data_IF_741925998416
#
_entry.id   IF_741925998416
#
_cell.length_a   1.000
_cell.length_b   1.000
_cell.length_c   1.000
_cell.angle_alpha   90.00
_cell.angle_beta   90.00
_cell.angle_gamma   90.00
#
_symmetry.space_group_name_H-M   'P 1'
#
loop_
_entity.id
_entity.type
_entity.pdbx_description
1 polymer ?
#
# COMPACT_ATOMS: atom_id res chain seq x y z
N UNK A 1 39.66 0.44 -18.64
CA UNK A 1 39.52 1.17 -18.24
C UNK A 1 37.87 1.55 -17.50
N UNK A 2 37.86 1.26 -15.73
CA UNK A 2 37.25 1.05 -15.39
C UNK A 2 36.46 2.36 -14.93
N UNK A 3 35.34 2.90 -15.43
CA UNK A 3 34.87 4.20 -14.98
C UNK A 3 33.84 3.89 -13.51
N UNK A 4 34.72 4.62 -12.62
CA UNK A 4 34.00 4.69 -10.80
C UNK A 4 33.09 5.85 -11.05
N UNK A 5 31.88 5.50 -11.43
CA UNK A 5 30.39 6.35 -10.87
C UNK A 5 30.81 6.84 -9.61
N UNK A 6 30.62 8.45 -9.07
CA UNK A 6 30.45 9.01 -7.90
C UNK A 6 29.11 8.74 -7.67
N UNK A 7 29.51 8.65 -5.84
CA UNK A 7 28.21 8.53 -5.57
C UNK A 7 27.06 9.65 -5.87
N UNK A 8 27.92 11.26 -5.87
CA UNK A 8 27.01 12.09 -6.01
C UNK A 8 26.04 12.13 -7.47
N UNK A 9 26.69 11.33 -8.50
CA UNK A 9 25.41 11.09 -9.52
C UNK A 9 24.50 10.09 -9.65
N UNK A 10 25.24 8.77 -8.92
CA UNK A 10 24.28 8.53 -8.21
C UNK A 10 22.69 8.53 -7.45
N UNK A 11 23.13 9.93 -6.70
CA UNK A 11 21.97 10.70 -5.91
C UNK A 11 21.33 11.03 -6.90
N UNK A 12 21.74 11.99 -7.90
CA UNK A 12 20.87 13.36 -8.80
C UNK A 12 20.18 12.06 -9.55
N UNK A 13 20.44 10.93 -10.36
CA UNK A 13 19.89 9.89 -10.49
C UNK A 13 18.10 9.38 -9.83
N UNK A 14 18.74 9.21 -8.64
CA UNK A 14 17.41 9.13 -7.76
C UNK A 14 16.92 10.23 -7.85
N UNK A 15 17.04 10.98 -7.63
CA UNK A 15 16.24 12.69 -7.50
C UNK A 15 15.34 12.57 -8.56
N UNK A 16 15.74 12.62 -10.34
CA UNK A 16 15.53 12.44 -11.20
C UNK A 16 14.39 11.72 -11.62
N UNK A 17 14.18 10.21 -10.97
CA UNK A 17 13.32 9.83 -11.30
C UNK A 17 12.00 9.74 -10.36
N UNK A 18 12.13 10.14 -9.24
CA UNK A 18 10.79 10.47 -8.32
C UNK A 18 9.88 11.96 -9.03
N UNK A 19 10.76 12.35 -9.51
CA UNK A 19 9.88 13.83 -10.07
C UNK A 19 9.36 13.65 -11.22
N UNK A 20 9.14 12.04 -12.27
CA UNK A 20 8.86 12.29 -13.32
C UNK A 20 7.55 10.94 -13.19
N UNK A 21 7.16 10.42 -11.87
CA UNK A 21 6.04 9.34 -11.77
C UNK A 21 4.86 9.73 -11.85
N UNK A 22 4.44 10.65 -11.61
CA UNK A 22 3.65 11.98 -11.59
C UNK A 22 2.51 11.98 -12.86
N UNK A 23 1.84 11.63 -13.35
CA UNK A 23 1.07 11.73 -14.46
C UNK A 23 1.63 10.96 -15.75
N UNK A 24 0.78 9.36 -15.87
CA UNK A 24 -0.17 9.18 -16.87
C UNK A 24 -0.55 7.63 -16.39
N UNK A 25 -2.09 8.09 -16.00
CA UNK A 25 -3.12 7.78 -15.38
C UNK A 25 -3.65 6.51 -16.81
N UNK A 26 -2.88 5.25 -16.19
CA UNK A 26 -3.48 4.27 -16.38
C UNK A 26 -4.91 3.80 -16.15
N UNK A 27 -5.55 4.03 -17.03
CA UNK A 27 -7.17 3.38 -17.67
C UNK A 27 -7.30 2.25 -17.10
N UNK A 28 -7.33 1.82 -16.09
CA UNK A 28 -7.69 0.14 -15.68
C UNK A 28 -8.84 0.08 -16.24
N UNK A 29 -8.96 0.00 -17.52
CA UNK A 29 -10.64 -0.60 -17.84
C UNK A 29 -11.25 -1.66 -17.14
N UNK A 30 -12.07 -1.42 -16.48
CA UNK A 30 -13.26 -2.74 -15.70
C UNK A 30 -13.14 -3.57 -16.81
N UNK A 31 -12.45 -5.13 -16.12
CA UNK A 31 -12.61 -6.28 -16.62
C UNK A 31 -13.66 -7.01 -16.78
N UNK A 32 -14.05 -7.06 -17.84
CA UNK A 32 -15.49 -7.84 -18.45
C UNK A 32 -15.82 -8.52 -17.88
N UNK A 33 -17.13 -8.25 -17.23
CA UNK A 33 -17.91 -9.64 -16.45
C UNK A 33 -17.63 -10.90 -17.07
N UNK A 34 -16.95 -12.11 -15.92
CA UNK A 34 -16.99 -13.36 -15.65
C UNK A 34 -18.24 -13.82 -15.60
N UNK A 35 -19.14 -14.29 -16.38
CA UNK A 35 -20.28 -14.72 -15.94
C UNK A 35 -20.13 -15.98 -15.01
N UNK A 36 -20.58 -15.89 -13.89
CA UNK A 36 -21.04 -16.86 -13.06
C UNK A 36 -21.71 -17.98 -13.20
N UNK A 37 -21.59 -18.92 -14.03
CA UNK A 37 -22.05 -19.74 -14.42
C UNK A 37 -22.41 -21.02 -13.27
N UNK A 38 -23.60 -20.65 -12.94
CA UNK A 38 -23.95 -21.37 -11.46
C UNK A 38 -24.19 -22.84 -12.42
N UNK A 39 -22.66 -23.28 -11.71
CA UNK A 39 -22.74 -24.87 -12.11
C UNK A 39 -23.38 -25.95 -10.72
N UNK A 40 -24.82 -25.75 -10.76
CA UNK A 40 -25.47 -26.19 -9.62
C UNK A 40 -24.69 -28.04 -9.47
N UNK A 41 -23.94 -28.37 -8.49
CA UNK A 41 -23.10 -29.49 -8.40
C UNK A 41 -24.58 -30.81 -8.25
N UNK A 42 -25.01 -31.09 -9.16
CA UNK A 42 -25.85 -32.48 -9.08
C UNK A 42 -25.23 -33.33 -8.52
N UNK A 43 -25.53 -33.75 -6.93
CA UNK A 43 -25.68 -34.78 -6.47
C UNK A 43 -26.21 -35.87 -6.89
N UNK A 44 -25.21 -37.05 -7.34
CA UNK A 44 -25.96 -38.19 -7.54
C UNK A 44 -25.97 -38.51 -6.25
N UNK A 45 -26.85 -39.09 -5.49
CA UNK A 45 -27.36 -39.80 -4.81
C UNK A 45 -28.25 -40.93 -5.35
N UNK A 46 -27.61 -42.09 -6.20
CA UNK A 46 -28.47 -43.60 -6.72
C UNK A 46 -28.93 -44.08 -5.30
N UNK A 47 -30.27 -43.64 -4.99
CA UNK A 47 -31.02 -44.47 -4.09
C UNK A 47 -32.14 -44.69 -4.43
N UNK A 48 -32.88 -46.09 -4.16
CA UNK A 48 -33.78 -46.48 -4.70
C UNK A 48 -35.23 -46.20 -4.27
N UNK A 49 -36.17 -46.11 -4.96
CA UNK A 49 -37.88 -46.08 -4.82
C UNK A 49 -38.24 -45.99 -3.43
N UNK A 50 -39.31 -44.85 -3.71
CA UNK A 50 -40.05 -45.13 -2.26
C UNK A 50 -40.78 -43.78 -2.43
N UNK A 51 -42.13 -44.19 -3.00
CA UNK A 51 -43.10 -43.56 -2.95
C UNK A 51 -43.79 -42.48 -1.72
N UNK A 52 -43.99 -41.07 -1.69
CA UNK A 52 -44.63 -40.89 -0.83
C UNK A 52 -44.86 -39.01 -1.23
N UNK A 53 -46.23 -38.64 -1.96
CA UNK A 53 -46.66 -37.50 -1.38
C UNK A 53 -45.76 -36.09 -1.33
N UNK A 54 -45.70 -34.99 -2.44
CA UNK A 54 -46.84 -34.10 -2.40
C UNK A 54 -47.01 -33.12 -1.38
N UNK A 55 -46.33 -32.02 -1.46
CA UNK A 55 -46.46 -30.57 -0.57
C UNK A 55 -46.39 -29.52 -1.78
N UNK A 56 -47.38 -29.09 -2.00
CA UNK A 56 -47.76 -28.21 -3.38
C UNK A 56 -46.80 -26.31 -2.87
N UNK A 57 -46.62 -26.08 -4.09
CA UNK A 57 -46.10 -24.78 -4.52
C UNK A 57 -47.15 -23.49 -3.72
N UNK A 58 -46.20 -22.68 -3.33
CA UNK A 58 -46.72 -21.12 -3.35
C UNK A 58 -45.57 -20.36 -4.02
N UNK A 59 -46.06 -20.23 -5.26
CA UNK A 59 -44.88 -18.77 -6.35
C UNK A 59 -45.78 -17.75 -5.95
N UNK A 60 -45.09 -16.52 -5.53
CA UNK A 60 -45.31 -15.58 -5.49
C UNK A 60 -43.63 -14.57 -6.46
N UNK A 61 -43.48 -14.50 -7.79
CA UNK A 61 -44.15 -12.92 -8.38
C UNK A 61 -43.53 -12.12 -8.05
N UNK A 62 -42.66 -11.97 -8.60
CA UNK A 62 -41.98 -10.19 -9.09
C UNK A 62 -41.59 -8.97 -7.77
N UNK A 63 -40.31 -8.75 -7.97
CA UNK A 63 -40.02 -7.54 -8.46
C UNK A 63 -38.24 -7.45 -8.92
N UNK A 64 -38.21 -6.50 -10.08
CA UNK A 64 -36.99 -6.43 -10.63
C UNK A 64 -35.77 -5.33 -9.90
N UNK A 65 -34.53 -5.55 -10.59
CA UNK A 65 -33.49 -4.88 -9.53
C UNK A 65 -33.98 -3.29 -9.58
N UNK A 66 -34.30 -2.97 -8.41
CA UNK A 66 -33.71 -1.43 -7.81
C UNK A 66 -32.00 -1.21 -7.89
N UNK A 67 -31.28 -0.82 -9.03
CA UNK A 67 -30.14 0.06 -8.40
C UNK A 67 -30.38 1.12 -7.94
N UNK A 68 -30.06 1.07 -6.73
CA UNK A 68 -29.73 2.18 -5.64
C UNK A 68 -28.18 2.49 -5.61
N UNK A 69 -27.91 3.16 -6.47
CA UNK A 69 -27.00 4.32 -6.45
C UNK A 69 -27.05 5.42 -5.86
N UNK A 70 -26.80 4.92 -4.45
CA UNK A 70 -26.36 6.37 -2.98
C UNK A 70 -25.39 6.88 -3.80
N UNK A 71 -25.47 7.97 -4.48
CA UNK A 71 -24.49 8.90 -5.28
C UNK A 71 -24.16 10.11 -3.69
N UNK A 72 -22.72 9.33 -3.49
CA UNK A 72 -21.92 9.89 -2.01
C UNK A 72 -21.91 11.46 -2.85
N UNK A 73 -22.17 12.94 -2.23
CA UNK A 73 -22.01 13.62 -2.17
C UNK A 73 -20.21 14.12 -2.16
N UNK A 74 -19.35 14.12 -3.22
CA UNK A 74 -18.42 15.12 -2.63
C UNK A 74 -18.26 16.17 -2.42
N UNK A 75 -18.19 16.30 -1.00
CA UNK A 75 -17.65 17.02 -0.16
C UNK A 75 -16.23 17.54 -0.57
N UNK A 76 -15.84 18.63 -1.68
CA UNK A 76 -14.57 19.17 -1.98
C UNK A 76 -13.92 19.56 -0.84
N UNK A 77 -13.05 18.90 -0.62
CA UNK A 77 -11.95 19.58 0.17
C UNK A 77 -11.42 20.79 -0.39
N UNK A 78 -11.20 21.76 0.27
CA UNK A 78 -10.43 22.93 0.04
C UNK A 78 -9.10 22.37 0.36
N UNK A 79 -8.12 21.82 -0.60
CA UNK A 79 -6.73 21.55 -0.41
C UNK A 79 -6.31 22.88 -0.39
N UNK A 80 -6.12 23.25 0.64
CA UNK A 80 -5.02 24.51 0.90
C UNK A 80 -3.59 23.83 1.02
N UNK A 81 -2.83 23.87 -0.58
CA UNK A 81 -1.77 23.14 -0.61
C UNK A 81 -1.10 24.17 -0.54
N UNK A 82 0.40 24.26 -0.25
CA UNK A 82 1.63 24.97 0.47
C UNK A 82 1.68 25.93 -0.67
N UNK A 83 1.73 27.44 -0.15
CA UNK A 83 1.85 28.60 -1.32
C UNK A 83 3.44 28.56 -0.94
N UNK A 84 3.74 28.52 -2.49
CA UNK A 84 5.18 29.11 -2.65
C UNK A 84 6.01 29.79 -2.14
N UNK A 85 7.47 29.58 -1.63
CA UNK A 85 7.99 30.67 -1.07
C UNK A 85 8.90 30.98 -2.34
N UNK A 86 9.02 32.29 -2.38
CA UNK A 86 10.10 33.06 -3.14
C UNK A 86 10.69 33.77 -1.33
N UNK A 87 12.02 32.59 -1.46
CA UNK A 87 12.99 33.46 -2.74
C UNK A 87 13.29 34.67 -2.00
N UNK A 88 14.69 34.85 -1.40
CA UNK A 88 15.85 36.18 -1.32
C UNK A 88 15.64 37.30 -0.11
N UNK A 89 16.96 37.02 0.43
CA UNK A 89 17.78 37.63 0.43
C UNK A 89 17.06 39.05 1.36
N UNK A 90 17.08 39.35 2.63
CA UNK A 90 16.66 40.57 3.15
C UNK A 90 17.83 40.65 4.81
N UNK A 91 18.94 40.57 4.50
CA UNK A 91 19.65 41.18 5.12
C UNK A 91 19.18 43.11 5.78
N UNK A 92 18.69 43.41 7.03
CA UNK A 92 18.65 45.15 6.93
C UNK A 92 17.22 45.04 8.43
N UNK A 93 17.80 45.70 9.09
CA UNK A 93 17.07 46.76 10.23
C UNK A 93 16.36 46.09 11.26
N UNK A 94 17.45 46.04 12.17
CA UNK A 94 16.90 46.21 13.81
C UNK A 94 16.77 47.70 13.85
N UNK A 95 15.91 47.90 13.39
CA UNK A 95 15.09 49.65 13.53
C UNK A 95 15.16 49.94 14.67
N UNK A 96 16.05 50.47 15.27
CA UNK A 96 16.05 51.45 16.89
C UNK A 96 15.09 52.71 16.76
N UNK A 97 13.88 51.86 17.33
CA UNK A 97 12.86 52.98 17.93
C UNK A 97 13.30 53.59 19.30
N UNK A 98 14.54 54.53 19.05
CA UNK A 98 14.85 55.55 19.72
C UNK A 98 14.25 56.70 19.44
N UNK A 99 13.22 56.63 19.86
CA UNK A 99 12.26 57.93 19.71
C UNK A 99 13.00 58.82 20.93
N UNK A 100 13.92 59.66 20.42
CA UNK A 100 14.14 61.29 21.24
C UNK A 100 13.38 62.08 20.94
N UNK A 101 12.31 62.44 21.45
CA UNK A 101 12.00 63.72 21.45
C UNK A 101 12.20 64.37 22.55
N UNK A 102 13.11 65.46 22.48
CA UNK A 102 13.81 66.57 23.21
C UNK A 102 12.64 67.18 24.22
N UNK A 103 12.67 67.27 25.01
CA UNK A 103 12.76 68.21 26.64
C UNK A 103 12.43 69.55 26.21
N UNK A 104 11.13 70.41 26.35
CA UNK A 104 11.10 71.45 25.96
C UNK A 104 10.24 71.92 27.16
N UNK A 105 10.98 72.16 28.09
CA UNK A 105 9.91 72.97 29.46
C UNK A 105 9.58 74.24 29.23
N UNK A 106 8.57 74.48 28.93
CA UNK A 106 8.77 76.31 28.66
C UNK A 106 8.82 76.74 30.30
N UNK A 107 10.29 77.43 30.37
CA UNK A 107 10.25 78.43 31.39
C UNK A 107 8.99 79.26 31.62
N UNK A 108 8.48 79.20 32.82
CA UNK A 108 6.70 79.88 33.03
C UNK A 108 7.85 80.96 33.39
N UNK A 109 7.09 82.25 33.14
CA UNK A 109 6.98 83.62 33.71
C UNK A 109 6.60 84.03 34.72
N UNK A 110 6.99 84.40 36.14
CA UNK A 110 6.62 84.57 37.08
C UNK A 110 5.88 86.01 36.81
N UNK A 111 4.62 86.25 36.83
CA UNK A 111 4.14 87.33 36.58
C UNK A 111 2.84 87.85 35.64
N UNK A 112 1.65 86.92 35.70
CA UNK A 112 0.21 86.84 35.59
C UNK A 112 -0.41 86.67 36.41
N UNK A 113 -1.57 87.40 37.01
CA UNK A 113 -2.87 87.84 37.80
C UNK A 113 -3.96 86.64 37.42
N UNK A 114 -3.38 86.11 38.78
CA UNK A 114 -4.29 84.80 39.19
C UNK A 114 -5.78 84.99 38.75
N UNK A 115 -6.11 84.04 37.48
CA UNK A 115 -7.56 84.47 37.09
C UNK A 115 -8.37 83.00 37.45
N UNK A 116 -9.53 82.99 37.88
CA UNK A 116 -10.36 81.89 38.78
C UNK A 116 -11.00 81.38 37.66
N UNK A 117 -10.41 80.73 36.74
CA UNK A 117 -11.05 79.70 35.91
C UNK A 117 -10.55 78.35 36.18
N UNK A 118 -9.65 77.87 36.98
CA UNK A 118 -9.26 76.76 37.23
C UNK A 118 -10.51 75.60 37.74
N UNK A 119 -11.83 75.92 37.97
CA UNK A 119 -12.83 75.06 38.90
C UNK A 119 -13.28 73.82 38.29
N UNK A 120 -13.41 74.11 36.76
CA UNK A 120 -14.28 73.41 35.61
C UNK A 120 -13.83 72.08 35.10
N UNK A 121 -12.14 72.35 35.28
CA UNK A 121 -11.45 70.78 34.33
C UNK A 121 -10.95 69.67 35.67
N UNK A 122 -11.56 69.80 37.06
CA UNK A 122 -10.80 68.70 37.63
C UNK A 122 -12.23 67.75 37.51
N UNK A 123 -13.52 68.43 37.62
CA UNK A 123 -14.79 67.25 37.09
C UNK A 123 -14.70 66.68 35.59
N UNK A 124 -14.34 66.98 34.99
CA UNK A 124 -14.22 66.17 33.53
C UNK A 124 -13.85 65.18 33.89
N UNK A 125 -11.99 65.49 34.60
CA UNK A 125 -10.92 64.34 34.50
C UNK A 125 -11.44 63.18 35.14
N UNK A 126 -12.50 63.52 36.54
CA UNK A 126 -12.75 62.17 37.36
C UNK A 126 -13.61 61.32 36.28
N UNK A 127 -14.92 62.29 35.64
CA UNK A 127 -15.89 61.17 35.13
C UNK A 127 -14.81 60.57 34.08
N UNK A 128 -13.83 60.92 32.83
CA UNK A 128 -12.80 60.18 32.23
C UNK A 128 -12.40 59.31 32.83
N UNK A 129 -11.85 59.41 34.03
CA UNK A 129 -10.98 58.12 34.51
C UNK A 129 -11.95 56.89 35.03
N UNK A 130 -13.38 57.16 35.45
CA UNK A 130 -14.75 56.21 35.62
C UNK A 130 -14.34 55.69 33.76
N UNK A 131 -14.85 56.32 33.11
CA UNK A 131 -14.79 55.55 31.90
C UNK A 131 -14.18 54.77 31.88
N UNK A 132 -12.43 55.12 31.85
CA UNK A 132 -11.35 54.19 31.45
C UNK A 132 -11.35 53.14 32.14
N UNK A 133 -11.94 53.00 33.43
CA UNK A 133 -11.74 52.09 34.39
C UNK A 133 -12.77 50.80 34.36
N UNK A 134 -14.48 51.72 34.00
CA UNK A 134 -14.97 50.60 33.77
C UNK A 134 -14.94 50.05 32.48
N UNK A 135 -14.29 50.64 30.79
CA UNK A 135 -13.81 49.85 29.91
C UNK A 135 -12.70 48.77 30.28
N UNK A 136 -11.87 49.10 31.35
CA UNK A 136 -10.67 48.07 31.34
C UNK A 136 -11.50 46.77 32.38
N UNK A 137 -12.40 46.81 33.02
CA UNK A 137 -13.11 45.80 33.75
C UNK A 137 -13.71 45.02 32.61
N UNK A 138 -14.73 45.80 31.48
CA UNK A 138 -15.08 45.19 30.20
C UNK A 138 -14.78 44.08 29.38
N UNK A 139 -13.49 44.66 29.51
CA UNK A 139 -12.55 44.04 28.70
C UNK A 139 -11.71 43.17 29.36
N UNK A 140 -11.76 42.98 31.05
CA UNK A 140 -10.96 41.95 31.66
C UNK A 140 -11.93 41.24 31.67
N UNK A 141 -13.19 41.09 31.38
CA UNK A 141 -14.49 40.17 31.41
C UNK A 141 -14.39 39.25 29.83
N UNK A 142 -14.29 40.06 28.66
CA UNK A 142 -14.09 39.74 27.60
C UNK A 142 -13.08 38.51 27.45
N UNK A 143 -11.84 38.89 28.34
CA UNK A 143 -10.58 38.20 28.02
C UNK A 143 -11.07 37.11 29.18
N UNK A 144 -11.17 37.11 30.32
CA UNK A 144 -11.64 36.29 30.99
C UNK A 144 -12.40 34.99 30.28
N UNK A 145 -13.60 35.45 29.33
CA UNK A 145 -14.48 34.29 28.69
C UNK A 145 -13.72 33.44 27.26
N UNK A 146 -13.20 34.27 26.99
CA UNK A 146 -12.21 33.57 25.61
C UNK A 146 -11.33 32.83 26.47
N UNK A 147 -10.64 33.34 27.34
CA UNK A 147 -9.92 31.77 27.80
C UNK A 147 -10.51 30.87 28.35
N UNK A 148 -11.64 30.68 29.22
CA UNK A 148 -12.32 29.80 29.61
C UNK A 148 -12.82 29.05 28.45
N UNK A 149 -13.41 29.70 27.22
CA UNK A 149 -13.34 28.67 25.87
C UNK A 149 -12.21 28.30 25.53
N UNK A 150 -10.80 28.85 25.03
CA UNK A 150 -10.14 28.09 24.69
C UNK A 150 -9.44 26.78 25.47
N UNK A 151 -9.93 26.89 27.21
CA UNK A 151 -9.86 25.89 28.08
C UNK A 151 -10.78 25.10 27.77
N UNK A 152 -11.98 25.14 26.95
CA UNK A 152 -12.80 24.26 27.04
C UNK A 152 -12.54 23.33 25.43
N UNK A 153 -11.94 23.95 24.60
CA UNK A 153 -11.41 23.11 23.45
C UNK A 153 -10.34 22.90 23.45
N UNK A 154 -8.92 23.28 24.33
CA UNK A 154 -8.11 22.89 24.37
C UNK A 154 -8.39 21.27 25.06
N UNK A 155 -9.32 21.23 26.10
CA UNK A 155 -9.74 19.89 26.85
C UNK A 155 -10.70 19.26 25.61
N UNK A 156 -11.43 19.30 24.86
CA UNK A 156 -12.16 18.32 24.00
C UNK A 156 -11.06 18.21 22.54
N UNK A 157 -9.92 18.68 22.33
CA UNK A 157 -8.72 18.42 21.39
C UNK A 157 -8.23 17.25 22.78
N UNK A 158 -7.87 17.51 23.07
CA UNK A 158 -6.95 16.61 24.55
C UNK A 158 -7.76 15.27 24.49
N UNK A 159 -9.29 15.18 25.06
CA UNK A 159 -10.20 13.90 24.96
C UNK A 159 -9.94 13.78 23.67
N UNK A 160 -10.04 14.06 22.61
CA UNK A 160 -10.02 13.55 21.23
C UNK A 160 -8.67 12.48 20.56
N UNK A 161 -7.50 13.30 20.78
CA UNK A 161 -6.47 12.97 20.72
C UNK A 161 -6.48 11.56 21.80
N UNK A 162 -6.71 11.47 22.42
CA UNK A 162 -6.83 10.22 22.94
C UNK A 162 -7.27 9.25 22.92
N UNK A 163 -8.84 9.16 22.05
CA UNK A 163 -9.72 8.44 21.41
C UNK A 163 -8.96 7.79 20.00
N UNK A 164 -8.06 8.80 19.38
CA UNK A 164 -7.29 8.43 18.26
C UNK A 164 -6.27 7.49 18.39
N UNK A 165 -5.70 8.09 20.08
CA UNK A 165 -4.35 7.08 20.48
C UNK A 165 -4.78 5.27 20.54
N UNK A 166 -6.38 5.25 21.82
CA UNK A 166 -6.82 4.54 21.76
C UNK A 166 -7.45 3.57 20.51
N UNK A 167 -7.73 4.35 19.49
CA UNK A 167 -8.37 3.12 18.43
C UNK A 167 -7.10 2.64 17.24
N UNK A 168 -5.92 3.78 17.32
CA UNK A 168 -5.14 2.99 16.73
C UNK A 168 -4.16 1.29 17.61
N UNK A 169 -3.97 1.76 18.91
CA UNK A 169 -3.50 0.62 19.70
C UNK A 169 -4.43 -0.31 19.34
N UNK A 170 -5.91 -0.20 18.97
CA UNK A 170 -6.71 -1.51 18.75
C UNK A 170 -6.25 -1.85 17.33
N UNK A 171 -6.11 -1.35 16.65
CA UNK A 171 -5.69 -1.66 14.90
C UNK A 171 -4.87 -2.06 14.91
N UNK A 172 -3.59 -1.82 15.67
CA UNK A 172 -2.71 -2.58 15.79
C UNK A 172 -2.96 -3.80 15.91
N UNK A 173 -3.57 -4.32 17.20
CA UNK A 173 -3.38 -5.33 17.78
C UNK A 173 -4.58 -6.32 16.69
N UNK A 174 -5.20 -5.69 15.84
CA UNK A 174 -5.99 -6.54 15.06
C UNK A 174 -5.20 -6.92 13.44
N UNK A 175 -3.71 -5.67 13.21
CA UNK A 175 -3.33 -5.60 12.35
C UNK A 175 -2.35 -7.26 12.30
N UNK A 176 -1.69 -7.01 13.76
CA UNK A 176 -1.00 -8.02 14.03
C UNK A 176 -1.94 -9.31 14.13
N UNK A 177 -3.04 -10.00 14.38
CA UNK A 177 -3.37 -10.70 14.46
C UNK A 177 -3.84 -11.05 12.87
N UNK A 178 -4.08 -10.30 12.13
CA UNK A 178 -4.36 -11.00 10.55
C UNK A 178 -3.19 -11.18 9.85
N UNK A 179 -1.86 -10.58 10.47
CA UNK A 179 -0.63 -10.81 9.63
C UNK A 179 -0.58 -12.52 10.12
N UNK A 180 -0.59 -12.73 11.64
CA UNK A 180 -0.12 -13.91 11.85
C UNK A 180 -0.88 -15.18 11.40
N UNK A 181 -2.38 -14.95 10.61
CA UNK A 181 -3.41 -15.31 10.10
C UNK A 181 -3.08 -15.88 8.60
N UNK A 182 -2.50 -15.03 8.09
CA UNK A 182 -1.71 -14.62 7.11
C UNK A 182 -0.68 -15.96 6.74
N UNK A 183 0.21 -15.84 7.64
CA UNK A 183 1.06 -16.53 7.38
C UNK A 183 0.82 -18.21 7.60
N UNK A 184 -0.11 -18.47 8.55
CA UNK A 184 -0.65 -19.79 8.69
C UNK A 184 -1.02 -20.08 7.28
N UNK A 185 -2.06 -19.29 6.42
CA UNK A 185 -2.38 -19.75 5.53
C UNK A 185 -1.37 -19.98 4.52
N UNK A 186 -0.53 -19.16 4.41
CA UNK A 186 0.05 -19.04 3.18
C UNK A 186 1.27 -20.62 3.47
N UNK A 187 1.49 -21.18 4.96
CA UNK A 187 2.24 -22.36 5.38
C UNK A 187 1.34 -23.39 5.14
N UNK A 188 -0.26 -23.22 5.18
CA UNK A 188 -1.05 -24.49 4.88
C UNK A 188 -1.37 -24.52 3.25
N UNK A 189 -1.30 -23.33 2.77
CA UNK A 189 -1.36 -23.57 0.87
C UNK A 189 0.07 -24.47 0.50
N UNK A 190 1.02 -24.29 0.83
CA UNK A 190 2.30 -24.52 0.53
C UNK A 190 2.20 -26.22 0.88
N UNK A 191 2.04 -26.81 1.88
CA UNK A 191 1.72 -28.22 2.70
C UNK A 191 0.54 -28.67 1.73
N UNK A 192 -0.55 -28.29 1.46
CA UNK A 192 -1.53 -28.40 0.56
C UNK A 192 -1.20 -28.82 -0.98
N UNK A 193 -0.23 -27.70 -1.54
CA UNK A 193 0.17 -27.89 -2.73
C UNK A 193 1.01 -29.17 -2.89
N UNK A 194 2.14 -29.41 -2.11
CA UNK A 194 3.22 -30.32 -2.17
C UNK A 194 2.64 -31.81 -1.62
N UNK A 195 1.22 -32.02 -1.17
CA UNK A 195 0.56 -32.64 -1.39
C UNK A 195 -0.39 -33.38 -2.73
N UNK A 196 -0.38 -32.16 -3.05
CA UNK A 196 -1.51 -32.42 -4.20
C UNK A 196 -0.15 -32.65 -5.42
N UNK A 197 1.23 -32.61 -5.48
CA UNK A 197 2.27 -32.79 -6.15
C UNK A 197 2.32 -34.00 -5.86
N UNK A 198 2.32 -34.76 -5.25
CA UNK A 198 2.51 -35.72 -4.42
C UNK A 198 1.95 -37.04 -4.44
N UNK A 199 0.73 -36.69 -4.79
CA UNK A 199 -0.32 -37.52 -5.09
C UNK A 199 -0.77 -37.85 -6.74
N UNK A 200 -0.29 -36.84 -7.66
CA UNK A 200 -0.35 -36.73 -8.39
C UNK A 200 0.90 -37.60 -9.10
N UNK A 201 1.91 -37.50 -8.48
CA UNK A 201 3.10 -38.17 -9.27
C UNK A 201 2.89 -39.56 -9.15
N UNK A 202 2.21 -39.78 -7.76
CA UNK A 202 1.50 -41.27 -7.26
C UNK A 202 0.90 -41.69 -8.17
N UNK A 203 -0.19 -41.19 -9.24
CA UNK A 203 -1.32 -41.65 -10.28
C UNK A 203 -0.81 -42.12 -11.15
N UNK A 204 -1.47 -43.28 -11.47
CA UNK A 204 -1.20 -43.99 -13.04
C UNK A 204 -1.27 -43.64 -13.84
N UNK A 205 -2.17 -42.33 -14.06
CA UNK A 205 -2.19 -41.85 -15.31
C UNK A 205 -0.76 -41.27 -15.21
N UNK A 206 0.14 -40.36 -14.17
CA UNK A 206 1.53 -40.04 -14.37
C UNK A 206 1.78 -40.91 -15.14
N UNK A 207 2.33 -42.58 -14.13
CA UNK A 207 2.89 -43.68 -14.27
C UNK A 207 3.03 -44.24 -15.57
N UNK A 208 1.66 -44.01 -16.03
CA UNK A 208 1.25 -44.34 -17.34
C UNK A 208 1.80 -43.59 -19.07
N UNK A 209 1.86 -42.44 -18.34
CA UNK A 209 2.33 -41.18 -19.01
C UNK A 209 3.81 -41.22 -19.23
N UNK A 210 4.46 -41.37 -18.50
CA UNK A 210 6.05 -41.63 -17.96
C UNK A 210 6.24 -42.78 -18.59
N UNK A 211 5.86 -44.10 -18.48
CA UNK A 211 5.97 -45.44 -19.41
C UNK A 211 5.79 -45.19 -20.95
N UNK A 212 4.86 -45.03 -20.84
CA UNK A 212 4.54 -44.96 -22.46
C UNK A 212 5.23 -43.75 -23.08
N UNK A 213 5.63 -42.58 -22.70
CA UNK A 213 7.02 -41.90 -23.16
C UNK A 213 8.31 -42.31 -23.36
N UNK A 214 8.50 -43.13 -22.19
CA UNK A 214 9.79 -43.83 -21.96
C UNK A 214 10.02 -45.27 -23.29
N UNK A 215 8.39 -45.98 -23.47
CA UNK A 215 8.35 -47.12 -24.42
C UNK A 215 8.19 -46.42 -25.67
N UNK A 216 7.97 -44.99 -25.47
CA UNK A 216 7.68 -44.43 -27.31
C UNK A 216 8.75 -45.01 -27.93
N UNK A 217 8.69 -45.78 -28.75
CA UNK A 217 9.83 -45.92 -30.11
C UNK A 217 10.37 -44.66 -30.62
N UNK A 218 9.30 -43.49 -30.27
CA UNK A 218 9.92 -42.29 -31.37
C UNK A 218 11.41 -41.92 -30.72
N UNK A 219 12.00 -42.08 -29.81
CA UNK A 219 13.63 -41.37 -30.09
C UNK A 219 14.14 -42.57 -31.10
N UNK A 220 13.62 -44.15 -30.86
CA UNK A 220 14.14 -44.82 -31.86
C UNK A 220 14.31 -44.35 -33.33
N UNK A 221 12.97 -44.39 -33.83
CA UNK A 221 12.11 -44.21 -35.06
C UNK A 221 12.36 -42.52 -35.65
N UNK A 222 12.92 -41.71 -34.41
CA UNK A 222 13.39 -40.21 -35.04
C UNK A 222 14.85 -40.22 -35.25
N UNK A 223 15.58 -41.17 -34.36
CA UNK A 223 16.80 -40.74 -35.10
C UNK A 223 17.30 -41.93 -35.87
N UNK A 224 16.51 -43.31 -36.68
CA UNK A 224 16.89 -43.85 -37.53
C UNK A 224 16.10 -42.62 -38.93
N UNK A 225 15.05 -42.10 -38.55
CA UNK A 225 14.78 -41.04 -39.74
C UNK A 225 15.53 -39.46 -40.05
N UNK A 226 16.30 -39.38 -38.89
CA UNK A 226 17.48 -38.91 -39.30
C UNK A 226 18.69 -39.45 -39.97
N UNK A 227 19.28 -40.69 -39.34
CA UNK A 227 19.67 -41.21 -39.71
C UNK A 227 19.89 -41.75 -42.06
N UNK A 228 18.46 -42.26 -41.72
CA UNK A 228 17.69 -42.19 -43.21
C UNK A 228 17.78 -40.41 -44.14
N UNK A 229 17.46 -39.83 -43.90
CA UNK A 229 17.96 -38.08 -44.08
C UNK A 229 19.15 -37.70 -44.35
N UNK A 230 20.09 -38.31 -43.56
CA UNK A 230 21.60 -37.72 -43.62
C UNK A 230 22.33 -38.81 -45.27
N UNK A 231 21.78 -39.90 -44.92
CA UNK A 231 21.91 -41.10 -45.68
C UNK A 231 21.57 -40.62 -47.61
N UNK A 232 20.22 -40.09 -47.26
CA UNK A 232 20.05 -39.48 -48.39
C UNK A 232 20.32 -38.13 -49.19
N UNK A 233 20.83 -36.86 -48.34
CA UNK A 233 21.27 -35.78 -48.48
C UNK A 233 23.16 -36.22 -49.44
N UNK A 234 23.90 -37.32 -48.45
CA UNK A 234 25.11 -37.58 -48.95
C UNK A 234 25.43 -39.02 -48.70
N UNK A 235 25.12 -39.56 -49.98
CA UNK A 235 25.12 -41.32 -50.17
C UNK A 235 26.88 -41.29 -50.29
N UNK A 236 28.52 -40.35 -50.11
CA UNK A 236 29.09 -40.61 -50.49
C UNK A 236 29.96 -40.49 -48.85
N UNK A 237 29.25 -40.21 -48.12
CA UNK A 237 29.59 -40.09 -46.58
C UNK A 237 31.21 -41.08 -46.26
N UNK A 238 31.23 -42.24 -47.06
CA UNK A 238 32.15 -42.92 -46.64
C UNK A 238 32.46 -43.85 -45.52
N UNK A 239 31.53 -43.50 -44.42
CA UNK A 239 30.76 -44.47 -43.38
C UNK A 239 29.64 -44.85 -43.37
N UNK A 240 29.50 -45.90 -42.84
CA UNK A 240 28.12 -47.04 -43.02
C UNK A 240 27.53 -46.36 -41.68
N UNK A 241 26.43 -45.49 -41.84
CA UNK A 241 25.31 -44.98 -40.78
C UNK A 241 24.49 -46.48 -40.41
N UNK A 242 24.76 -47.32 -40.43
CA UNK A 242 23.99 -48.48 -39.73
C UNK A 242 24.37 -48.77 -38.47
N UNK A 243 26.11 -48.81 -38.52
CA UNK A 243 26.89 -48.81 -37.23
C UNK A 243 27.07 -47.42 -36.92
N UNK A 244 26.37 -46.71 -37.04
CA UNK A 244 26.42 -45.18 -35.59
C UNK A 244 25.28 -45.62 -34.90
N UNK A 245 25.76 -46.66 -33.45
CA UNK A 245 24.25 -47.01 -32.59
C UNK A 245 24.49 -45.35 -31.97
N UNK A 246 23.38 -45.19 -31.15
CA UNK A 246 23.63 -44.49 -30.19
C UNK A 246 24.41 -44.84 -29.02
N UNK A 247 25.46 -44.28 -28.58
CA UNK A 247 26.21 -44.57 -27.52
C UNK A 247 25.57 -44.90 -25.93
N UNK A 248 25.16 -45.97 -25.83
CA UNK A 248 24.46 -46.37 -24.24
C UNK A 248 25.29 -45.89 -23.60
N UNK A 249 26.64 -45.51 -23.09
CA UNK A 249 27.29 -45.23 -21.91
C UNK A 249 26.94 -43.80 -22.03
N UNK A 250 26.69 -43.00 -23.07
CA UNK A 250 26.33 -41.62 -23.08
C UNK A 250 24.69 -41.68 -22.41
N UNK A 251 23.92 -41.82 -22.70
CA UNK A 251 22.63 -42.03 -21.71
C UNK A 251 22.71 -42.94 -20.67
N UNK A 252 23.62 -43.82 -20.35
CA UNK A 252 23.68 -44.20 -18.84
C UNK A 252 24.10 -42.79 -18.29
N UNK A 253 25.20 -42.35 -18.68
CA UNK A 253 25.97 -41.47 -18.21
C UNK A 253 24.80 -40.01 -17.74
N UNK A 254 23.61 -39.74 -18.57
CA UNK A 254 22.98 -38.51 -18.55
C UNK A 254 22.17 -39.23 -17.68
N UNK A 255 21.52 -40.15 -17.85
CA UNK A 255 20.40 -40.42 -16.56
C UNK A 255 21.15 -40.52 -14.96
N UNK A 256 22.69 -41.04 -14.92
CA UNK A 256 23.27 -40.96 -13.23
C UNK A 256 23.21 -39.32 -13.25
N UNK A 257 23.60 -38.25 -14.02
CA UNK A 257 24.27 -37.04 -14.05
C UNK A 257 22.70 -36.33 -13.30
N UNK A 258 21.19 -36.89 -14.17
CA UNK A 258 19.97 -36.21 -13.23
C UNK A 258 19.87 -36.75 -12.45
N UNK A 259 19.90 -37.82 -11.79
CA UNK A 259 19.75 -38.39 -10.91
C UNK A 259 20.11 -37.83 -9.37
N UNK A 260 21.58 -37.06 -9.81
CA UNK A 260 22.42 -36.61 -8.72
C UNK A 260 21.89 -34.97 -8.95
N UNK A 261 21.48 -34.09 -9.89
CA UNK A 261 21.33 -33.46 -9.79
C UNK A 261 19.37 -33.01 -8.76
N UNK A 262 18.95 -34.29 -9.20
CA UNK A 262 17.34 -34.38 -8.53
C UNK A 262 17.42 -34.36 -7.07
N UNK A 263 18.97 -35.21 -6.31
CA UNK A 263 18.82 -35.57 -5.13
C UNK A 263 19.67 -34.34 -4.34
N UNK A 264 20.98 -34.05 -5.33
CA UNK A 264 21.24 -32.29 -4.36
C UNK A 264 20.26 -31.38 -4.46
N UNK A 265 19.44 -30.90 -5.23
CA UNK A 265 18.20 -30.14 -5.23
C UNK A 265 17.17 -30.50 -3.84
N UNK A 266 16.99 -31.57 -3.82
CA UNK A 266 16.22 -32.61 -2.48
C UNK A 266 16.94 -32.08 -1.32
N UNK A 267 17.69 -32.16 -0.96
CA UNK A 267 18.95 -32.09 0.18
C UNK A 267 18.97 -30.24 0.67
N UNK A 268 19.20 -29.43 -0.50
CA UNK A 268 19.17 -28.37 -0.39
C UNK A 268 17.80 -27.43 0.24
N UNK A 269 16.65 -28.17 -0.06
CA UNK A 269 15.47 -27.74 0.66
C UNK A 269 15.06 -27.88 2.01
N UNK A 270 16.11 -29.00 2.41
CA UNK A 270 15.57 -29.27 3.86
C UNK A 270 16.07 -28.59 5.42
N UNK A 271 17.16 -27.83 5.17
CA UNK A 271 17.94 -27.32 5.75
C UNK A 271 17.65 -25.93 5.84
N UNK A 272 16.74 -24.95 5.50
CA UNK A 272 16.18 -24.22 5.68
C UNK A 272 15.08 -23.49 6.94
N UNK A 273 14.47 -24.44 7.48
CA UNK A 273 13.37 -24.06 8.40
C UNK A 273 13.18 -24.42 9.40
N UNK A 274 14.64 -24.25 10.13
CA UNK A 274 14.87 -25.13 11.53
C UNK A 274 15.91 -23.77 12.35
N UNK A 275 15.93 -22.45 12.42
CA UNK A 275 16.24 -21.71 13.04
C UNK A 275 15.60 -20.18 13.31
N UNK A 276 14.28 -20.59 13.99
CA UNK A 276 13.45 -18.69 14.25
C UNK A 276 12.45 -19.92 14.94
N UNK A 277 13.03 -20.04 16.78
CA UNK A 277 12.23 -20.13 17.57
C UNK A 277 13.20 -20.07 19.13
N UNK A 278 14.29 -18.83 19.49
CA UNK A 278 14.57 -18.79 20.46
C UNK A 278 14.27 -17.26 21.22
#
# INVERSE_FOLDING_TARGET
MSRRLKLSDLAKVVAQKTATSASKGVVISEGSETTSGKRTFGRWVQGKAGEGSSVRRTLGEALGPQASVMASAATAEKDSGPGDTPGGQGEGGWAHLRSGGDQVYPCARPGSSLAPYAVETFAEGALNQKAVAESAEMEMVRAQNRAIELEGALAEEKAKGKRLTEDADAKDKVISKLEARISELEKSQSVSQGRIIAAFKESDDFLEAVRGSTSSSYFGDGFDFCKRQLAHQYPDLGFDLEDVEMDQEFLAKEEAETDQRTAEEGAAGAEGVGEAAV
#
